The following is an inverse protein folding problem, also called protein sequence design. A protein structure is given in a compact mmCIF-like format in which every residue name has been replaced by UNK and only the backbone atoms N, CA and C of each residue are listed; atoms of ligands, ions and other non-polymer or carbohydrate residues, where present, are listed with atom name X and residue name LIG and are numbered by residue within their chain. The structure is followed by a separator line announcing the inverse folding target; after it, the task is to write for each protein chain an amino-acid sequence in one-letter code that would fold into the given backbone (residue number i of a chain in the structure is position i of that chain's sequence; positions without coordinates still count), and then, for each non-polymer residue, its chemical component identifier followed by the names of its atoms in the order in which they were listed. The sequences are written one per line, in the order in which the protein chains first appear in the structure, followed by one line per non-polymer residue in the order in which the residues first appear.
data_IF_018154086332
#
_entry.id   IF_018154086332
#
_cell.length_a   1.000
_cell.length_b   1.000
_cell.length_c   1.000
_cell.angle_alpha   90.00
_cell.angle_beta   90.00
_cell.angle_gamma   90.00
#
_symmetry.space_group_name_H-M   'P 1'
#
loop_
_entity.id
_entity.type
_entity.pdbx_description
1 polymer ?
#
# COMPACT_ATOMS: atom_id res chain seq x y z
N UNK A 1 12.38 13.61 -10.91
CA UNK A 1 12.47 12.46 -9.66
C UNK A 1 10.95 12.49 -9.45
N UNK A 2 10.01 11.31 -9.58
CA UNK A 2 8.42 11.01 -9.86
C UNK A 2 8.53 11.56 -7.92
N UNK A 3 7.01 11.95 -8.28
CA UNK A 3 7.50 11.74 -6.60
C UNK A 3 6.44 10.64 -6.21
N UNK A 4 7.03 9.93 -5.53
CA UNK A 4 6.69 8.58 -5.00
C UNK A 4 7.75 7.57 -4.46
N UNK A 5 8.98 8.09 -5.25
CA UNK A 5 10.32 7.05 -5.24
C UNK A 5 10.60 6.97 -3.80
N UNK A 6 10.48 5.92 -2.80
CA UNK A 6 11.86 5.64 -1.65
C UNK A 6 12.57 5.05 -1.93
N UNK A 7 13.97 5.13 -1.78
CA UNK A 7 15.40 4.92 -1.74
C UNK A 7 15.61 4.24 -0.12
N UNK A 8 15.62 2.89 -0.17
CA UNK A 8 15.64 2.23 1.57
C UNK A 8 17.35 2.47 1.16
N UNK A 9 18.52 3.47 2.17
CA UNK A 9 19.62 2.97 2.29
C UNK A 9 19.86 2.56 3.56
N UNK A 10 18.94 3.41 4.23
CA UNK A 10 19.15 3.09 6.35
C UNK A 10 18.05 2.57 6.53
N UNK A 11 18.06 1.93 7.61
CA UNK A 11 16.93 0.99 8.40
C UNK A 11 16.02 2.85 8.72
N UNK A 12 16.55 4.07 9.19
CA UNK A 12 15.80 4.69 9.57
C UNK A 12 15.06 5.68 8.43
N UNK A 13 14.83 5.35 6.81
CA UNK A 13 14.27 5.47 5.77
C UNK A 13 12.88 4.63 6.02
N UNK A 14 13.03 3.65 6.60
CA UNK A 14 11.82 2.60 6.70
C UNK A 14 10.59 2.88 7.43
N UNK A 15 11.25 4.73 8.19
CA UNK A 15 10.14 5.18 8.54
C UNK A 15 9.10 5.98 7.37
N UNK A 16 9.48 6.49 6.34
CA UNK A 16 8.98 6.95 5.37
C UNK A 16 7.82 5.83 4.35
N UNK A 17 8.35 4.64 4.43
CA UNK A 17 7.93 3.55 3.26
C UNK A 17 6.58 3.41 4.34
N UNK A 18 5.75 3.94 4.94
CA UNK A 18 4.51 3.45 5.56
C UNK A 18 3.67 4.63 4.91
N UNK A 19 4.09 6.10 4.60
CA UNK A 19 3.27 7.07 3.94
C UNK A 19 3.22 7.08 2.33
N UNK A 20 4.17 6.37 1.92
CA UNK A 20 4.12 6.29 0.34
C UNK A 20 3.55 4.85 0.25
N UNK A 21 3.00 4.12 0.73
CA UNK A 21 2.16 2.85 1.10
C UNK A 21 0.98 3.24 0.77
N UNK A 22 0.85 4.52 2.07
CA UNK A 22 -0.88 4.78 2.21
C UNK A 22 -0.93 6.08 0.78
N UNK A 23 0.00 6.31 0.29
CA UNK A 23 -0.52 7.54 -0.74
C UNK A 23 -0.56 6.24 -2.33
N UNK A 24 0.44 5.19 -2.02
CA UNK A 24 -0.34 4.12 -3.26
C UNK A 24 -1.53 3.22 -2.95
N UNK A 25 -2.07 3.17 -1.66
CA UNK A 25 -3.39 2.63 -1.32
C UNK A 25 -4.46 3.61 -1.63
N UNK A 26 -4.16 4.78 -2.02
CA UNK A 26 -5.45 5.86 -2.01
C UNK A 26 -5.02 6.17 -3.96
N UNK A 27 -4.26 5.79 -3.89
CA UNK A 27 -4.40 5.82 -5.94
C UNK A 27 -4.70 4.54 -6.03
N UNK A 28 -4.60 3.59 -5.52
CA UNK A 28 -5.49 2.37 -5.93
C UNK A 28 -6.94 2.41 -5.66
N UNK A 29 -7.49 2.74 -4.31
CA UNK A 29 -9.01 3.38 -4.77
C UNK A 29 -9.38 4.35 -5.66
N UNK A 30 -8.77 4.98 -6.20
CA UNK A 30 -9.38 6.26 -7.03
C UNK A 30 -9.44 5.58 -8.36
N UNK A 31 -8.38 4.78 -8.56
CA UNK A 31 -8.87 3.87 -9.94
C UNK A 31 -9.77 2.80 -9.61
N UNK A 32 -10.25 2.24 -8.77
CA UNK A 32 -11.15 1.21 -8.58
C UNK A 32 -12.45 1.77 -8.88
N UNK A 33 -12.33 3.18 -8.05
CA UNK A 33 -13.77 4.29 -7.83
C UNK A 33 -14.06 4.36 -9.39
N UNK A 34 -13.24 4.87 -10.26
CA UNK A 34 -12.65 5.70 -11.46
C UNK A 34 -13.48 4.31 -12.32
N UNK A 35 -12.53 2.99 -12.07
CA UNK A 35 -13.00 1.86 -13.24
C UNK A 35 -14.63 1.94 -13.31
N UNK A 36 -15.21 1.76 -12.03
CA UNK A 36 -16.56 1.06 -11.69
C UNK A 36 -17.53 2.09 -11.79
N UNK A 37 -17.24 3.76 -11.12
CA UNK A 37 -17.96 4.71 -11.84
C UNK A 37 -18.40 5.49 -13.27
N UNK A 38 -16.92 5.08 -14.17
CA UNK A 38 -16.75 5.67 -15.38
C UNK A 38 -16.90 4.48 -16.52
N UNK A 39 -16.17 3.45 -16.37
CA UNK A 39 -15.48 2.70 -17.07
C UNK A 39 -16.58 1.59 -17.04
N UNK A 40 -16.93 1.09 -16.12
CA UNK A 40 -18.30 -0.31 -15.85
C UNK A 40 -19.25 -0.11 -15.74
N UNK A 41 -19.89 1.26 -16.54
CA UNK A 41 -21.09 2.04 -16.14
C UNK A 41 -22.04 1.32 -17.61
N UNK A 42 -23.27 0.86 -16.58
CA UNK A 42 -24.28 -0.48 -17.60
C UNK A 42 -24.99 0.79 -18.67
N UNK A 43 -25.52 1.59 -18.48
CA UNK A 43 -25.90 2.37 -18.62
C UNK A 43 -25.68 3.37 -20.22
N UNK A 44 -24.58 2.99 -20.23
CA UNK A 44 -23.77 3.24 -21.73
C UNK A 44 -24.16 2.62 -22.65
N UNK A 45 -24.59 1.05 -22.21
CA UNK A 45 -24.82 0.02 -23.20
C UNK A 45 -26.35 -0.34 -23.35
N UNK A 46 -27.19 0.34 -22.73
CA UNK A 46 -28.92 0.39 -22.68
C UNK A 46 -29.40 1.70 -23.06
N UNK A 47 -29.27 2.84 -23.34
CA UNK A 47 -29.74 3.66 -23.81
C UNK A 47 -30.87 3.84 -24.26
N UNK A 48 -31.50 2.29 -25.36
CA UNK A 48 -32.32 2.32 -25.96
C UNK A 48 -32.78 0.64 -25.95
N UNK A 49 -33.63 0.41 -26.00
CA UNK A 49 -34.53 -0.69 -26.19
C UNK A 49 -33.44 -1.40 -27.29
N UNK A 50 -33.43 -1.02 -28.44
CA UNK A 50 -33.08 -1.30 -30.28
C UNK A 50 -31.36 -0.93 -29.92
N UNK A 51 -31.00 -0.79 -28.29
CA UNK A 51 -29.19 -0.79 -28.55
C UNK A 51 -28.60 -2.11 -28.92
N UNK A 52 -27.40 -2.12 -30.34
CA UNK A 52 -27.01 -3.56 -30.51
C UNK A 52 -26.11 -3.59 -29.36
N UNK A 53 -25.55 -2.75 -28.69
CA UNK A 53 -24.45 -3.03 -27.43
C UNK A 53 -25.69 -3.82 -26.23
N UNK A 54 -26.72 -3.44 -25.92
CA UNK A 54 -27.76 -4.23 -24.88
C UNK A 54 -26.83 -5.33 -24.22
N UNK A 55 -26.73 -6.70 -25.20
CA UNK A 55 -25.93 -7.47 -24.27
C UNK A 55 -24.71 -7.34 -23.41
N UNK A 56 -24.17 -6.42 -23.96
CA UNK A 56 -23.04 -5.76 -22.76
C UNK A 56 -22.92 -5.36 -21.89
N UNK A 57 -24.26 -4.40 -21.60
CA UNK A 57 -24.95 -4.01 -20.74
C UNK A 57 -24.72 -4.99 -19.44
N UNK A 58 -25.05 -6.43 -18.98
CA UNK A 58 -24.92 -7.12 -18.07
C UNK A 58 -23.08 -7.69 -18.01
N UNK A 59 -22.61 -7.78 -19.00
CA UNK A 59 -21.39 -7.94 -19.17
C UNK A 59 -20.58 -6.68 -18.14
N UNK A 60 -21.01 -5.86 -18.15
CA UNK A 60 -20.24 -4.91 -17.18
C UNK A 60 -20.72 -4.61 -15.55
N UNK A 61 -21.74 -4.91 -15.12
CA UNK A 61 -21.74 -5.44 -14.17
C UNK A 61 -21.03 -6.32 -13.60
N UNK A 62 -20.60 -7.16 -14.36
CA UNK A 62 -19.49 -8.08 -13.72
C UNK A 62 -18.11 -7.87 -13.56
N UNK A 63 -17.95 -6.83 -14.83
CA UNK A 63 -16.77 -5.90 -14.70
C UNK A 63 -16.86 -4.95 -13.38
N UNK A 64 -17.48 -4.68 -13.56
CA UNK A 64 -17.52 -3.84 -11.91
C UNK A 64 -17.13 -4.57 -10.69
N UNK A 65 -18.16 -5.55 -10.78
CA UNK A 65 -18.05 -6.46 -9.47
C UNK A 65 -16.36 -7.41 -9.50
N UNK A 66 -15.83 -7.05 -10.67
CA UNK A 66 -14.74 -7.91 -10.45
C UNK A 66 -13.54 -6.49 -10.48
N UNK A 67 -13.99 -5.16 -10.62
CA UNK A 67 -12.73 -4.12 -10.07
C UNK A 67 -13.29 -3.95 -8.28
N UNK A 68 -14.62 -4.09 -7.66
CA UNK A 68 -14.33 -4.14 -6.97
C UNK A 68 -14.03 -5.06 -6.00
N UNK A 69 -14.29 -6.30 -6.56
CA UNK A 69 -13.26 -7.40 -5.63
C UNK A 69 -11.84 -7.51 -5.88
N UNK A 70 -11.23 -7.16 -6.98
CA UNK A 70 -9.85 -6.95 -6.48
C UNK A 70 -9.34 -5.71 -6.02
N UNK A 71 -10.33 -4.62 -5.95
CA UNK A 71 -9.60 -3.78 -5.05
C UNK A 71 -10.22 -3.95 -3.51
N UNK A 72 -10.60 -4.76 -3.04
CA UNK A 72 -10.81 -5.41 -1.40
C UNK A 72 -9.94 -6.19 -1.46
N UNK A 73 -9.21 -7.18 -2.09
CA UNK A 73 -8.11 -7.99 -2.19
C UNK A 73 -7.08 -7.19 -2.04
N UNK A 74 -6.57 -6.44 -2.97
CA UNK A 74 -5.39 -5.67 -2.98
C UNK A 74 -5.58 -4.50 -1.56
N UNK A 75 -6.47 -3.76 -0.79
CA UNK A 75 -6.43 -3.14 0.00
C UNK A 75 -5.93 -4.16 0.93
N UNK A 76 -6.93 -5.16 1.17
CA UNK A 76 -6.31 -6.44 2.60
C UNK A 76 -5.12 -6.63 2.46
N UNK A 77 -4.22 -7.22 1.60
CA UNK A 77 -2.94 -7.79 1.13
C UNK A 77 -2.11 -6.64 1.78
N UNK A 78 -2.79 -5.18 1.01
CA UNK A 78 -1.60 -4.00 1.21
C UNK A 78 -1.63 -3.56 2.27
N UNK A 79 -2.82 -3.77 3.69
CA UNK A 79 -2.78 -3.33 4.69
C UNK A 79 -1.98 -4.60 5.69
N UNK A 80 -1.94 -5.75 5.24
CA UNK A 80 -1.26 -6.63 5.82
C UNK A 80 0.32 -6.17 5.72
N UNK A 81 0.94 -5.59 4.55
CA UNK A 81 2.36 -5.33 4.40
C UNK A 81 2.45 -4.31 4.79
N UNK A 82 1.46 -3.52 4.61
CA UNK A 82 2.10 -1.97 5.41
C UNK A 82 2.46 -2.39 7.04
N UNK A 83 1.50 -3.13 7.42
CA UNK A 83 1.14 -2.97 9.15
C UNK A 83 2.79 -3.90 9.79
N UNK A 84 3.21 -4.84 8.84
CA UNK A 84 4.39 -5.59 8.43
C UNK A 84 5.56 -5.01 8.92
N UNK A 85 5.31 -4.09 8.00
CA UNK A 85 7.07 -2.97 7.71
C UNK A 85 6.49 -2.13 9.17
N UNK A 86 5.57 -1.69 9.54
CA UNK A 86 5.27 -0.97 10.88
C UNK A 86 6.28 -1.64 12.15
N UNK A 87 5.81 -3.01 12.19
CA UNK A 87 6.02 -3.65 13.08
C UNK A 87 7.22 -4.02 13.37
N UNK A 88 7.93 -4.10 11.97
CA UNK A 88 9.40 -4.91 11.40
C UNK A 88 10.41 -3.62 12.20
N UNK A 89 10.02 -2.35 11.80
CA UNK A 89 10.54 -1.07 11.98
C UNK A 89 10.65 -0.50 12.87
N UNK A 90 9.56 -1.21 14.07
CA UNK A 90 9.67 -0.77 15.49
C UNK A 90 10.12 -1.89 16.04
N UNK A 91 10.59 -3.15 15.60
CA UNK A 91 11.91 -3.95 16.06
C UNK A 91 13.04 -3.70 16.32
N UNK A 92 13.37 -3.49 14.71
CA UNK A 92 14.92 -3.04 14.55
C UNK A 92 14.98 -1.36 15.61
N UNK A 93 14.32 -0.79 15.64
CA UNK A 93 14.71 0.67 16.45
C UNK A 93 14.92 -0.27 17.58
N UNK A 94 14.29 -0.80 18.61
CA UNK A 94 14.15 -1.42 19.46
C UNK A 94 15.40 -2.36 19.86
N UNK A 95 15.77 -3.04 18.62
CA UNK A 95 17.31 -3.63 18.58
C UNK A 95 18.49 -2.84 19.00
N UNK A 96 18.13 -1.49 18.19
CA UNK A 96 19.28 -0.47 17.82
C UNK A 96 19.48 -0.06 19.71
N UNK A 97 18.97 0.89 20.02
CA UNK A 97 18.41 0.54 21.64
C UNK A 97 19.53 0.21 22.25
N UNK A 98 18.97 -1.14 22.63
CA UNK A 98 19.40 -2.20 23.09
C UNK A 98 20.85 -2.59 22.59
N UNK A 99 21.36 -2.50 21.37
CA UNK A 99 22.74 -2.83 20.82
C UNK A 99 23.43 -1.47 21.53
N UNK A 100 23.20 -0.31 21.30
CA UNK A 100 23.93 0.97 21.89
C UNK A 100 24.06 1.03 23.77
N UNK A 101 23.29 0.47 24.23
CA UNK A 101 23.31 0.41 25.76
C UNK A 101 24.00 -0.73 25.96
N UNK A 102 24.14 -1.97 25.48
CA UNK A 102 25.58 -2.74 25.76
C UNK A 102 26.58 -2.60 25.28
N UNK A 103 26.88 -1.62 24.01
CA UNK A 103 28.20 -1.68 23.76
C UNK A 103 28.91 -0.52 24.93
N UNK A 104 27.47 0.82 25.42
CA UNK A 104 27.98 1.55 26.19
C UNK A 104 28.52 1.07 27.41
N UNK A 105 28.13 0.27 27.75
CA UNK A 105 27.83 -0.46 29.00
C UNK A 105 29.76 -1.64 28.91
N UNK A 106 29.84 -2.22 27.48
CA UNK A 106 31.20 -2.80 27.59
C UNK A 106 32.07 -1.91 27.36
N UNK A 107 32.06 -0.79 27.30
CA UNK A 107 33.12 0.44 27.28
C UNK A 107 33.26 1.10 28.45
N UNK A 108 32.49 0.79 29.06
CA UNK A 108 32.57 1.61 30.77
C UNK A 108 32.84 0.38 31.42
N UNK A 109 33.29 -0.74 30.85
CA UNK A 109 33.65 -2.01 32.14
C UNK A 109 35.21 -2.14 31.59
N UNK A 110 35.52 -1.52 30.08
CA UNK A 110 36.93 -2.20 30.33
C UNK A 110 38.16 -0.77 30.24
N UNK A 111 39.03 -1.20 31.88
CA UNK A 111 39.86 -0.38 32.27
C UNK A 111 40.87 -0.23 31.39
N UNK A 112 41.25 1.44 30.84
CA UNK A 112 42.42 1.55 30.23
C UNK A 112 42.14 2.23 28.32
N UNK A 113 41.13 2.64 28.32
CA UNK A 113 40.50 2.99 26.89
C UNK A 113 40.35 4.40 26.88
N UNK A 114 41.30 5.38 27.54
CA UNK A 114 41.76 6.96 27.52
C UNK A 114 42.76 7.39 27.00
#
# INVERSE_FOLDING_TARGET
MAAGDVFVERWLDLRRVPEVMDDAAGQAATIVEHAVTWVARRDGFEPSPVCLLRPLAEAMDQVAAAFEELGRRFAGQWQEVRDAVVASTAELERADRVAAQDAARVHAQLPGAA
#
